data_IF_281509071184
#
_entry.id   IF_281509071184
#
_cell.length_a   1.000
_cell.length_b   1.000
_cell.length_c   1.000
_cell.angle_alpha   90.00
_cell.angle_beta   90.00
_cell.angle_gamma   90.00
#
_symmetry.space_group_name_H-M   'P 1'
#
loop_
_entity.id
_entity.type
_entity.pdbx_description
1 polymer ?
#
# COMPACT_ATOMS: atom_id res chain seq x y z
N UNK A 1 -62.13 10.67 50.06
CA UNK A 1 -60.59 9.59 49.28
C UNK A 1 -60.11 10.01 48.26
N UNK A 2 -59.12 10.94 48.24
CA UNK A 2 -57.93 11.44 46.78
C UNK A 2 -56.48 11.32 47.66
N UNK A 3 -55.51 10.79 47.43
CA UNK A 3 -54.27 10.80 48.27
C UNK A 3 -53.50 11.83 47.56
N UNK A 4 -52.82 13.16 48.46
CA UNK A 4 -51.46 13.98 48.07
C UNK A 4 -50.27 13.46 48.15
N UNK A 5 -50.12 13.35 46.62
CA UNK A 5 -48.73 12.96 46.53
C UNK A 5 -47.66 14.12 46.83
N UNK A 6 -46.57 13.63 47.92
CA UNK A 6 -45.10 14.50 48.05
C UNK A 6 -44.42 14.48 47.14
N UNK A 7 -43.48 15.75 46.56
CA UNK A 7 -43.08 16.28 45.89
C UNK A 7 -41.89 16.05 46.69
N UNK A 8 -40.85 15.41 46.24
CA UNK A 8 -39.70 15.34 46.68
C UNK A 8 -38.66 16.32 45.72
N UNK A 9 -37.86 17.32 46.95
CA UNK A 9 -37.09 18.14 46.57
C UNK A 9 -35.63 17.51 45.90
N UNK A 10 -34.79 17.88 45.29
CA UNK A 10 -33.52 17.53 45.23
C UNK A 10 -32.40 18.23 46.03
N UNK A 11 -31.59 17.43 46.59
CA UNK A 11 -30.14 17.46 47.40
C UNK A 11 -29.35 18.68 46.59
N UNK A 12 -28.31 19.02 47.68
CA UNK A 12 -27.71 20.31 47.05
C UNK A 12 -26.24 19.93 46.35
N UNK A 13 -26.37 20.58 45.20
CA UNK A 13 -25.35 19.91 44.23
C UNK A 13 -23.54 20.07 44.77
N UNK A 14 -23.17 19.15 45.20
CA UNK A 14 -21.72 18.88 45.83
C UNK A 14 -20.85 18.97 44.09
N UNK A 15 -20.07 20.23 44.37
CA UNK A 15 -18.46 20.40 43.86
C UNK A 15 -17.95 19.49 43.63
N UNK A 16 -17.50 18.63 42.64
CA UNK A 16 -15.72 18.43 42.67
C UNK A 16 -15.24 18.83 41.29
N UNK A 17 -14.02 18.79 42.37
CA UNK A 17 -12.94 19.44 41.23
C UNK A 17 -12.43 19.09 39.94
N UNK A 18 -12.73 19.91 38.54
CA UNK A 18 -12.30 19.66 37.81
C UNK A 18 -10.79 19.28 37.53
N UNK A 19 -10.13 17.69 37.26
CA UNK A 19 -9.36 17.74 36.43
C UNK A 19 -8.57 18.95 36.10
N UNK A 20 -7.56 19.32 36.10
CA UNK A 20 -6.60 20.07 35.32
C UNK A 20 -6.47 19.47 34.14
N UNK A 21 -6.77 19.22 33.14
CA UNK A 21 -6.04 19.29 31.62
C UNK A 21 -4.69 19.58 31.19
N UNK A 22 -3.64 19.05 31.75
CA UNK A 22 -2.82 19.18 30.85
C UNK A 22 -2.36 19.82 29.44
N UNK A 23 -3.12 21.11 29.29
CA UNK A 23 -2.54 21.83 27.81
C UNK A 23 -1.35 21.22 26.99
N UNK A 24 -1.23 20.20 26.69
CA UNK A 24 -0.20 19.56 25.64
C UNK A 24 -0.16 20.72 24.41
N UNK A 25 1.21 21.00 24.41
CA UNK A 25 1.66 22.75 23.61
C UNK A 25 1.65 22.19 22.39
N UNK A 26 0.51 22.93 21.74
CA UNK A 26 0.21 22.55 20.10
C UNK A 26 1.88 22.97 19.55
N UNK A 27 2.59 22.04 19.18
CA UNK A 27 3.89 22.45 18.88
C UNK A 27 4.65 21.16 18.41
N UNK A 28 3.76 19.97 17.95
CA UNK A 28 4.43 18.91 17.24
C UNK A 28 3.34 19.09 15.56
N UNK A 29 3.66 19.55 14.50
CA UNK A 29 2.92 19.46 13.19
C UNK A 29 3.77 20.04 12.15
N UNK A 30 4.69 20.37 11.98
CA UNK A 30 6.11 20.65 11.23
C UNK A 30 7.00 19.68 11.22
N UNK A 31 7.20 19.15 11.80
CA UNK A 31 8.31 17.74 11.71
C UNK A 31 8.42 16.89 11.42
N UNK A 32 7.12 16.65 10.51
CA UNK A 32 6.91 15.05 9.66
C UNK A 32 8.23 15.07 8.66
N UNK A 33 8.72 16.12 8.12
CA UNK A 33 9.12 16.53 6.54
C UNK A 33 10.40 15.50 6.60
N UNK A 34 11.36 15.01 7.62
CA UNK A 34 12.74 14.33 7.25
C UNK A 34 12.45 13.15 8.31
N UNK A 35 11.71 12.43 8.36
CA UNK A 35 11.26 10.95 8.45
C UNK A 35 12.24 10.02 7.13
N UNK A 36 13.11 9.50 7.46
CA UNK A 36 13.68 8.70 6.41
C UNK A 36 12.13 7.58 5.90
N UNK A 37 12.33 7.57 4.24
CA UNK A 37 11.43 6.78 3.51
C UNK A 37 11.05 5.62 4.36
N UNK A 38 11.94 4.45 5.46
CA UNK A 38 11.54 3.79 6.02
C UNK A 38 11.06 3.36 7.72
N UNK A 39 10.31 4.73 7.85
CA UNK A 39 9.81 5.26 9.05
C UNK A 39 8.43 5.68 8.35
N UNK A 40 8.36 6.64 7.75
CA UNK A 40 7.63 6.87 6.71
C UNK A 40 6.00 5.81 6.50
N UNK A 41 7.05 4.43 5.58
CA UNK A 41 6.43 3.37 5.29
C UNK A 41 5.93 2.58 6.52
N UNK A 42 6.89 2.28 7.54
CA UNK A 42 6.37 1.78 8.80
C UNK A 42 4.85 2.68 9.36
N UNK A 43 4.76 3.48 9.45
CA UNK A 43 3.92 4.31 10.01
C UNK A 43 2.68 4.45 8.75
N UNK A 44 2.66 4.34 7.97
CA UNK A 44 1.55 3.99 7.08
C UNK A 44 0.96 2.94 6.67
N UNK A 45 1.43 2.12 6.70
CA UNK A 45 1.73 0.53 6.66
C UNK A 45 0.49 0.43 8.21
N UNK A 46 1.47 1.07 9.31
CA UNK A 46 0.43 0.33 10.47
C UNK A 46 -0.84 0.93 10.82
N UNK A 47 -1.14 2.25 10.17
CA UNK A 47 -2.43 3.09 10.38
C UNK A 47 -3.55 2.30 9.32
N UNK A 48 -3.40 1.94 8.31
CA UNK A 48 -3.74 1.00 7.55
C UNK A 48 -4.32 -0.18 7.74
N UNK A 49 -3.36 -0.66 8.38
CA UNK A 49 -4.21 -2.06 9.50
C UNK A 49 -5.27 -1.75 10.17
N UNK A 50 -5.27 -0.60 10.97
CA UNK A 50 -6.45 -0.32 12.04
C UNK A 50 -7.30 -0.20 11.23
N UNK A 51 -7.25 0.99 10.34
CA UNK A 51 -8.40 1.43 9.75
C UNK A 51 -9.23 -0.28 8.54
N UNK A 52 -8.43 -0.99 8.07
CA UNK A 52 -8.76 -2.10 7.90
C UNK A 52 -9.64 -3.46 8.70
N UNK A 53 -9.05 -3.42 10.41
CA UNK A 53 -9.41 -3.63 10.84
C UNK A 53 -10.74 -3.16 11.77
N UNK A 54 -10.94 -1.96 11.88
CA UNK A 54 -11.86 -0.81 11.83
C UNK A 54 -13.40 -0.96 11.55
N UNK A 55 -13.09 -1.80 10.32
CA UNK A 55 -14.06 -1.91 8.75
C UNK A 55 -15.02 -3.20 9.21
N UNK A 56 -14.25 -3.67 10.10
CA UNK A 56 -15.21 -4.94 10.08
C UNK A 56 -15.03 -5.39 8.96
N UNK A 57 -14.19 -5.98 7.99
CA UNK A 57 -13.89 -6.70 6.86
C UNK A 57 -14.98 -7.94 6.75
N UNK A 58 -16.37 -7.97 5.82
CA UNK A 58 -16.98 -8.52 5.53
C UNK A 58 -16.46 -9.69 4.43
N UNK A 59 -16.62 -10.78 4.85
CA UNK A 59 -16.21 -12.23 3.97
C UNK A 59 -15.86 -12.33 2.68
N UNK A 60 -14.63 -12.30 2.11
CA UNK A 60 -14.03 -12.34 1.10
C UNK A 60 -14.79 -13.15 0.43
N UNK A 61 -15.51 -13.72 -0.32
CA UNK A 61 -16.36 -14.25 -0.88
C UNK A 61 -15.61 -15.00 -2.66
N UNK A 62 -14.55 -15.44 -1.60
CA UNK A 62 -13.53 -15.89 -3.03
C UNK A 62 -13.84 -17.77 -3.22
N UNK A 63 -14.17 -17.55 -4.56
CA UNK A 63 -14.01 -18.78 -4.90
C UNK A 63 -12.81 -18.88 -5.45
N UNK A 64 -12.06 -19.19 -4.62
CA UNK A 64 -10.27 -18.96 -5.16
C UNK A 64 -9.98 -20.21 -6.50
N UNK A 65 -9.36 -19.39 -6.81
CA UNK A 65 -8.57 -20.55 -7.77
C UNK A 65 -7.66 -20.83 -7.12
N UNK A 66 -7.71 -21.91 -6.38
CA UNK A 66 -6.19 -22.80 -5.79
C UNK A 66 -5.66 -23.40 -7.18
N UNK A 67 -4.57 -22.49 -7.37
CA UNK A 67 -3.86 -23.02 -8.64
C UNK A 67 -4.16 -24.02 -9.39
N UNK A 68 -5.10 -23.75 -10.08
CA UNK A 68 -5.30 -24.35 -11.44
C UNK A 68 -4.82 -24.39 -12.88
N UNK A 69 -4.15 -25.74 -13.03
CA UNK A 69 -3.30 -25.65 -14.26
C UNK A 69 -3.62 -24.75 -15.24
N UNK A 70 -2.89 -23.83 -15.49
CA UNK A 70 -3.12 -22.42 -16.41
C UNK A 70 -2.69 -23.59 -17.67
N UNK A 71 -3.75 -23.32 -18.62
CA UNK A 71 -3.67 -23.66 -20.23
C UNK A 71 -2.87 -22.00 -20.50
N UNK A 72 -1.75 -22.90 -20.63
CA UNK A 72 -0.21 -21.54 -21.01
C UNK A 72 -0.41 -20.98 -21.85
N UNK A 73 -0.91 -19.86 -22.42
CA UNK A 73 -1.34 -19.39 -23.17
C UNK A 73 -1.11 -17.67 -23.11
N UNK A 74 -1.72 -17.15 -21.54
CA UNK A 74 -2.02 -15.98 -21.10
C UNK A 74 -0.91 -14.91 -20.70
N UNK A 75 -0.75 -14.04 -20.60
CA UNK A 75 0.75 -13.24 -20.35
C UNK A 75 0.57 -13.00 -19.36
N UNK A 76 -0.42 -13.11 -18.18
CA UNK A 76 -0.45 -13.06 -16.85
C UNK A 76 0.39 -14.33 -16.21
N UNK A 77 0.50 -15.57 -16.48
CA UNK A 77 1.09 -16.15 -16.86
C UNK A 77 2.46 -16.40 -16.65
N UNK A 78 3.07 -15.51 -17.49
CA UNK A 78 4.48 -15.05 -17.65
C UNK A 78 4.85 -14.43 -16.78
N UNK A 79 3.97 -13.39 -16.21
CA UNK A 79 4.40 -12.04 -15.46
C UNK A 79 4.21 -12.57 -13.97
N UNK A 80 3.28 -13.38 -13.62
CA UNK A 80 2.43 -13.60 -11.77
C UNK A 80 3.97 -14.26 -11.50
N UNK A 81 4.71 -15.10 -11.89
CA UNK A 81 5.81 -15.86 -11.17
C UNK A 81 7.09 -14.72 -10.87
N UNK A 82 7.09 -13.76 -11.42
CA UNK A 82 8.01 -12.96 -11.11
C UNK A 82 7.60 -11.79 -10.20
N UNK A 83 6.32 -11.45 -10.05
CA UNK A 83 5.99 -10.89 -9.19
C UNK A 83 5.94 -11.32 -8.03
N UNK A 84 5.55 -12.21 -7.93
CA UNK A 84 5.50 -13.01 -6.55
C UNK A 84 6.76 -13.15 -5.96
N UNK A 85 7.64 -13.12 -6.70
CA UNK A 85 8.95 -13.07 -6.12
C UNK A 85 9.35 -11.59 -5.28
N UNK A 86 8.69 -10.40 -6.31
CA UNK A 86 8.86 -9.04 -6.45
C UNK A 86 8.61 -8.75 -4.85
N UNK A 87 7.27 -8.55 -4.80
CA UNK A 87 6.64 -9.20 -3.23
C UNK A 87 7.06 -9.70 -2.38
N UNK A 88 7.24 -11.01 -2.52
CA UNK A 88 8.55 -12.40 -1.83
C UNK A 88 9.74 -11.71 -0.76
N UNK A 89 9.71 -10.54 -1.32
CA UNK A 89 11.25 -10.13 -1.12
C UNK A 89 12.90 -11.12 -1.59
N UNK A 90 12.10 -11.38 -2.85
CA UNK A 90 13.21 -12.79 -3.30
C UNK A 90 13.46 -12.57 -4.89
N UNK A 91 13.43 -11.27 -5.34
CA UNK A 91 13.29 -10.86 -6.26
C UNK A 91 14.76 -11.03 -6.87
N UNK A 92 15.28 -11.19 -8.17
CA UNK A 92 16.83 -11.10 -8.29
C UNK A 92 16.12 -10.47 -9.98
N UNK A 93 17.64 -9.98 -10.45
CA UNK A 93 17.94 -9.24 -11.79
C UNK A 93 16.93 -9.32 -13.29
N UNK A 94 16.45 -10.72 -13.23
CA UNK A 94 15.70 -11.88 -14.01
C UNK A 94 14.26 -11.24 -13.51
N UNK A 95 13.67 -11.08 -12.29
CA UNK A 95 12.58 -11.31 -12.15
C UNK A 95 12.26 -9.66 -12.72
N UNK A 96 13.22 -8.82 -12.89
CA UNK A 96 12.27 -7.22 -13.92
C UNK A 96 12.61 -7.29 -15.01
N UNK A 97 12.98 -8.66 -15.55
CA UNK A 97 13.10 -8.47 -17.36
C UNK A 97 11.29 -8.33 -17.89
N UNK A 98 10.53 -8.80 -16.98
CA UNK A 98 9.21 -8.37 -17.17
C UNK A 98 8.81 -6.77 -17.66
N UNK A 99 9.26 -5.92 -17.36
CA UNK A 99 9.47 -4.35 -17.43
C UNK A 99 9.93 -3.95 -18.22
N UNK A 100 9.30 -3.06 -19.05
CA UNK A 100 9.39 -2.39 -20.18
C UNK A 100 10.93 -1.32 -19.19
N UNK A 101 12.07 -0.92 -20.31
CA UNK A 101 12.87 0.31 -19.90
C UNK A 101 12.43 1.39 -19.25
N UNK A 102 11.35 2.00 -19.80
CA UNK A 102 11.07 3.06 -19.31
C UNK A 102 9.41 2.78 -18.30
N UNK A 103 9.29 1.83 -18.08
CA UNK A 103 8.36 1.33 -16.73
C UNK A 103 7.59 2.20 -15.61
N UNK A 104 6.61 2.36 -15.45
CA UNK A 104 6.23 3.18 -14.42
C UNK A 104 5.83 1.92 -12.99
N UNK A 105 6.29 2.72 -12.25
CA UNK A 105 5.67 2.12 -11.07
C UNK A 105 5.29 2.98 -9.73
N UNK A 106 3.67 3.03 -9.36
CA UNK A 106 3.39 3.90 -8.40
C UNK A 106 2.84 2.92 -7.72
N UNK A 107 3.07 3.32 -6.00
CA UNK A 107 2.17 2.99 -5.05
C UNK A 107 1.85 4.38 -4.25
N UNK A 108 1.23 4.24 -3.04
CA UNK A 108 0.71 5.71 -1.94
C UNK A 108 2.28 5.98 -1.52
N UNK A 109 3.37 5.40 -1.23
CA UNK A 109 4.80 5.86 -0.81
C UNK A 109 5.42 5.95 -1.50
N UNK A 110 5.75 6.13 -2.95
CA UNK A 110 6.69 6.39 -4.44
C UNK A 110 6.04 6.20 -5.79
N UNK A 111 6.58 6.53 -6.32
CA UNK A 111 6.76 7.30 -7.63
C UNK A 111 8.35 6.40 -8.61
N UNK A 112 8.52 5.69 -9.32
CA UNK A 112 9.36 4.96 -9.90
C UNK A 112 9.34 5.21 -10.97
N UNK A 113 10.30 5.93 -12.20
CA UNK A 113 10.36 6.22 -12.87
C UNK A 113 11.93 5.06 -13.92
N UNK A 114 11.48 4.03 -14.48
CA UNK A 114 12.34 3.33 -15.46
C UNK A 114 12.76 1.86 -14.50
N UNK A 115 13.13 0.37 -15.03
CA UNK A 115 13.68 -0.31 -14.21
C UNK A 115 14.37 -0.29 -13.39
N UNK A 116 15.67 0.55 -12.81
CA UNK A 116 16.23 1.13 -11.78
C UNK A 116 15.58 1.34 -11.02
N UNK A 117 14.92 2.76 -10.81
CA UNK A 117 13.89 2.89 -9.77
C UNK A 117 12.61 1.77 -9.08
N UNK A 118 12.02 1.02 -10.44
CA UNK A 118 11.71 -0.19 -9.90
C UNK A 118 12.46 -1.24 -9.01
N UNK A 119 13.76 -1.55 -9.36
CA UNK A 119 14.72 -2.84 -8.71
C UNK A 119 14.90 -1.65 -7.35
N UNK A 120 15.22 -0.42 -6.76
CA UNK A 120 15.13 -0.21 -5.93
C UNK A 120 13.80 0.00 -5.04
N UNK A 121 12.98 0.15 -5.20
CA UNK A 121 11.57 -0.08 -4.69
C UNK A 121 11.62 -1.59 -4.32
N UNK A 122 11.29 -2.34 -4.91
CA UNK A 122 11.38 -4.06 -4.58
C UNK A 122 12.81 -4.34 -3.86
N UNK A 123 13.82 -4.15 -3.78
CA UNK A 123 15.17 -4.30 -3.36
C UNK A 123 15.10 -3.54 -1.90
N UNK A 124 14.38 -2.84 -1.36
CA UNK A 124 13.74 -2.11 -0.41
C UNK A 124 13.26 -3.13 0.87
N UNK A 125 12.05 -3.79 0.15
CA UNK A 125 11.61 -4.87 0.90
C UNK A 125 12.12 -5.58 1.82
N UNK A 126 13.15 -6.36 1.26
CA UNK A 126 13.65 -7.20 2.51
C UNK A 126 14.69 -6.43 3.74
N UNK A 127 14.52 -5.18 3.25
CA UNK A 127 15.37 -4.47 4.18
C UNK A 127 14.24 -3.54 5.01
N UNK A 128 13.21 -3.48 5.14
CA UNK A 128 12.32 -2.72 5.76
C UNK A 128 11.32 -4.32 6.44
N UNK A 129 11.11 -5.01 6.00
CA UNK A 129 10.00 -6.43 6.24
C UNK A 129 11.05 -7.39 6.49
N UNK A 130 10.75 -7.95 7.63
CA UNK A 130 11.39 -9.47 7.94
C UNK A 130 10.80 -10.47 7.10
N UNK A 131 9.14 -10.83 6.64
CA UNK A 131 8.97 -11.47 5.98
C UNK A 131 7.94 -10.87 5.00
N UNK A 132 7.77 -11.03 3.72
CA UNK A 132 6.70 -10.51 2.52
C UNK A 132 6.34 -11.07 2.04
N UNK A 133 5.04 -11.57 1.50
CA UNK A 133 4.45 -12.42 0.59
C UNK A 133 3.24 -12.07 0.19
N UNK A 134 2.68 -12.52 -0.88
CA UNK A 134 1.57 -12.29 -1.35
C UNK A 134 0.46 -13.90 -0.66
N UNK A 135 -0.10 -14.14 -0.08
CA UNK A 135 -0.67 -14.97 0.90
C UNK A 135 -1.85 -15.59 -0.41
N UNK A 136 -2.97 -14.65 -0.68
CA UNK A 136 -4.18 -15.09 -1.66
C UNK A 136 -4.27 -14.09 -2.59
N UNK A 137 -4.78 -14.44 -4.10
CA UNK A 137 -4.48 -13.83 -4.73
C UNK A 137 -5.53 -14.11 -6.09
N UNK A 138 -6.18 -13.33 -7.16
CA UNK A 138 -6.84 -13.49 -7.88
C UNK A 138 -6.55 -12.75 -8.99
N UNK A 139 -6.99 -13.16 -10.89
CA UNK A 139 -5.91 -12.38 -11.70
C UNK A 139 -7.09 -12.26 -12.68
N UNK A 140 -7.41 -11.07 -13.02
CA UNK A 140 -8.10 -10.62 -14.21
C UNK A 140 -7.56 -10.38 -15.46
N UNK A 141 -7.35 -10.74 -16.56
CA UNK A 141 -6.87 -10.80 -17.75
C UNK A 141 -8.08 -10.60 -18.84
N UNK A 142 -7.27 -8.47 -19.67
CA UNK A 142 -8.31 -8.07 -20.04
C UNK A 142 -7.47 -7.63 -21.14
N UNK A 143 -8.28 -7.93 -22.87
CA UNK A 143 -7.73 -6.97 -23.74
C UNK A 143 -8.10 -5.89 -24.08
N UNK A 144 -7.44 -4.73 -24.16
CA UNK A 144 -7.37 -3.63 -24.19
C UNK A 144 -7.39 -3.02 -25.86
N UNK A 145 -6.90 -3.43 -26.56
CA UNK A 145 -6.34 -3.19 -28.11
C UNK A 145 -5.25 -4.33 -28.43
N UNK A 146 -4.86 -4.44 -29.67
CA UNK A 146 -3.80 -5.43 -30.61
C UNK A 146 -2.84 -5.10 -29.38
N UNK A 147 -2.29 -5.82 -28.76
CA UNK A 147 -0.57 -6.17 -28.12
C UNK A 147 -0.95 -5.42 -27.07
N UNK A 148 -2.10 -5.12 -26.57
CA UNK A 148 -2.29 -4.05 -25.15
C UNK A 148 -3.29 -4.87 -24.44
N UNK A 149 -3.27 -5.37 -23.16
CA UNK A 149 -3.34 -5.82 -22.14
C UNK A 149 -3.61 -5.16 -20.85
N UNK A 150 -4.58 -4.88 -19.90
CA UNK A 150 -4.44 -5.05 -18.60
C UNK A 150 -4.83 -6.11 -17.36
N UNK A 151 -3.79 -6.27 -16.83
CA UNK A 151 -4.17 -7.31 -15.62
C UNK A 151 -4.36 -6.69 -14.27
N UNK A 152 -5.65 -7.32 -13.79
CA UNK A 152 -5.75 -6.81 -12.58
C UNK A 152 -5.51 -7.94 -11.57
N UNK A 153 -4.56 -7.79 -10.79
CA UNK A 153 -4.80 -8.87 -9.62
C UNK A 153 -5.00 -8.04 -7.94
N UNK A 154 -6.07 -8.68 -7.75
CA UNK A 154 -6.67 -8.56 -6.03
C UNK A 154 -5.89 -9.55 -5.51
N UNK A 155 -5.01 -9.07 -4.52
CA UNK A 155 -3.87 -9.79 -3.59
C UNK A 155 -4.62 -9.15 -2.02
N UNK A 156 -4.10 -10.54 -1.14
CA UNK A 156 -3.85 -10.06 0.45
C UNK A 156 -1.99 -10.05 0.26
N UNK A 157 -1.25 -9.29 0.77
CA UNK A 157 -0.23 -9.39 0.74
C UNK A 157 0.36 -9.61 2.24
N UNK A 158 0.73 -10.25 3.29
CA UNK A 158 1.11 -10.26 4.57
C UNK A 158 2.65 -9.99 4.04
N UNK A 159 3.04 -9.07 5.20
CA UNK A 159 4.00 -8.36 5.68
C UNK A 159 4.70 -8.59 7.19
N UNK A 160 5.58 -8.71 7.79
CA UNK A 160 6.16 -8.71 8.83
C UNK A 160 7.24 -7.57 9.65
N UNK A 161 6.56 -6.75 10.36
CA UNK A 161 7.55 -5.49 10.83
C UNK A 161 7.79 -5.69 12.56
N UNK A 162 9.23 -6.06 12.62
CA UNK A 162 9.35 -5.60 13.82
C UNK A 162 8.44 -7.09 14.92
N UNK A 163 8.34 -8.26 14.42
CA UNK A 163 7.04 -9.10 15.34
C UNK A 163 5.88 -8.98 14.99
N UNK A 164 5.32 -8.19 14.56
CA UNK A 164 4.13 -7.88 14.21
C UNK A 164 3.67 -8.00 12.67
N UNK A 165 3.26 -9.06 12.92
CA UNK A 165 2.18 -9.73 11.09
C UNK A 165 1.50 -8.37 10.78
N UNK A 166 1.53 -8.11 9.45
CA UNK A 166 0.08 -7.10 8.85
C UNK A 166 0.08 -7.35 7.74
N UNK A 167 -1.72 -7.48 7.38
CA UNK A 167 -2.26 -8.12 6.34
C UNK A 167 -2.88 -6.98 5.87
N UNK A 168 -2.37 -6.48 4.63
CA UNK A 168 -3.03 -5.56 3.68
C UNK A 168 -3.67 -5.99 2.57
N UNK A 169 -4.87 -5.55 2.23
CA UNK A 169 -5.57 -5.85 0.61
C UNK A 169 -5.32 -4.91 -0.10
N UNK A 170 -4.59 -5.23 -1.12
CA UNK A 170 -4.64 -4.39 -2.66
C UNK A 170 -5.20 -5.07 -3.85
N UNK A 171 -4.97 -4.34 -4.73
CA UNK A 171 -5.39 -4.20 -6.08
C UNK A 171 -4.24 -3.50 -6.92
N UNK A 172 -3.04 -4.52 -7.64
CA UNK A 172 -2.73 -4.09 -8.31
C UNK A 172 -2.93 -4.42 -9.91
N UNK A 173 -2.60 -3.39 -10.58
CA UNK A 173 -2.96 -2.83 -12.27
C UNK A 173 -1.67 -2.70 -12.78
N UNK A 174 -1.60 -3.66 -13.74
CA UNK A 174 -0.60 -3.28 -14.44
C UNK A 174 -1.35 -3.32 -16.52
N UNK A 175 -0.35 -2.19 -16.84
CA UNK A 175 -0.56 -2.17 -17.96
C UNK A 175 0.70 -2.80 -19.17
N UNK A 176 0.55 -3.56 -19.69
CA UNK A 176 1.08 -4.40 -20.67
C UNK A 176 1.22 -4.07 -22.03
N UNK A 177 2.19 -4.00 -22.67
CA UNK A 177 2.49 -3.46 -24.35
C UNK A 177 3.37 -4.14 -24.16
N UNK A 178 3.01 -4.95 -26.00
CA UNK A 178 4.11 -5.91 -26.13
C UNK A 178 4.43 -6.88 -25.81
N UNK A 179 4.07 -7.60 -24.31
CA UNK A 179 3.90 -8.72 -23.75
C UNK A 179 5.25 -7.74 -22.57
N UNK A 180 5.10 -6.43 -22.21
CA UNK A 180 6.42 -5.89 -21.53
C UNK A 180 5.39 -5.19 -20.36
N UNK A 181 5.42 -5.39 -19.32
CA UNK A 181 5.25 -4.10 -17.68
C UNK A 181 5.35 -2.64 -18.04
N UNK A 182 4.03 -1.75 -19.09
CA UNK A 182 4.78 -0.16 -19.21
C UNK A 182 4.17 0.34 -17.82
N UNK A 183 3.16 0.03 -16.96
CA UNK A 183 2.47 0.76 -15.95
C UNK A 183 2.18 -0.33 -15.01
N UNK A 184 2.88 -0.05 -13.64
CA UNK A 184 2.33 -0.48 -12.68
C UNK A 184 2.00 -0.14 -11.53
N UNK A 185 0.72 -0.50 -11.08
CA UNK A 185 0.53 0.65 -9.62
C UNK A 185 0.35 -0.15 -8.52
N UNK A 186 -0.03 0.18 -7.40
CA UNK A 186 -0.10 -0.82 -6.51
C UNK A 186 -1.31 -0.12 -5.84
N UNK A 187 -2.39 -0.57 -5.37
CA UNK A 187 -3.50 0.22 -4.88
C UNK A 187 -4.09 -0.31 -3.34
N UNK A 188 -3.37 0.20 -2.40
CA UNK A 188 -3.77 -0.65 -1.14
C UNK A 188 -5.16 0.12 -0.92
N UNK A 189 -5.54 -0.93 -0.16
CA UNK A 189 -7.74 -1.07 0.01
C UNK A 189 -8.29 -0.68 -0.91
N UNK A 190 -7.60 -1.22 -2.30
CA UNK A 190 -8.24 -1.08 -3.71
C UNK A 190 -8.43 0.55 -4.17
N UNK A 191 -7.95 1.61 -3.04
CA UNK A 191 -7.70 2.67 -3.53
C UNK A 191 -7.56 3.39 -4.19
N UNK A 192 -7.55 4.06 -5.42
CA UNK A 192 -6.69 4.71 -6.50
C UNK A 192 -6.16 5.74 -5.70
N UNK A 193 -4.79 5.41 -6.30
CA UNK A 193 -3.24 6.69 -5.92
C UNK A 193 -3.93 8.13 -6.08
N UNK A 194 -3.99 8.83 -5.16
CA UNK A 194 -4.07 10.17 -5.21
C UNK A 194 -2.68 11.14 -6.43
N UNK A 195 -3.19 10.99 -7.56
CA UNK A 195 -2.79 11.99 -8.23
C UNK A 195 -3.41 12.94 -8.64
N UNK A 196 -2.80 14.06 -10.03
CA UNK A 196 -3.19 15.21 -10.38
C UNK A 196 -4.77 14.79 -10.72
N UNK A 197 -4.93 13.73 -11.38
CA UNK A 197 -6.47 13.61 -11.75
C UNK A 197 -7.54 12.86 -11.02
N UNK A 198 -7.05 12.21 -9.68
CA UNK A 198 -8.12 11.75 -8.55
C UNK A 198 -7.87 12.31 -7.50
N UNK A 199 -7.61 13.68 -7.17
CA UNK A 199 -7.23 13.92 -5.92
C UNK A 199 -8.38 15.36 -6.07
N UNK A 200 -9.13 15.53 -4.76
CA UNK A 200 -10.20 16.65 -4.97
C UNK A 200 -9.88 18.36 -4.90
N UNK A 201 -8.43 17.90 -5.04
CA UNK A 201 -8.36 19.56 -5.51
C UNK A 201 -7.10 19.40 -6.27
N UNK A 202 -5.84 19.83 -6.94
CA UNK A 202 -5.46 20.17 -8.10
C UNK A 202 -3.89 19.85 -7.33
N UNK A 203 -4.30 20.81 -5.92
CA UNK A 203 -2.85 21.16 -5.61
C UNK A 203 -2.25 19.91 -4.59
N UNK A 204 -3.09 19.24 -3.89
CA UNK A 204 -3.27 18.41 -3.34
C UNK A 204 -2.42 16.93 -3.97
N UNK A 205 -2.95 16.75 -5.20
CA UNK A 205 -2.75 15.55 -5.75
C UNK A 205 -0.95 16.19 -6.38
N UNK A 206 -1.00 16.98 -6.87
CA UNK A 206 0.81 17.51 -7.37
C UNK A 206 1.37 17.28 -6.19
N UNK A 207 0.93 17.79 -4.73
CA UNK A 207 2.10 17.72 -3.40
C UNK A 207 2.62 16.20 -3.15
N UNK A 208 1.29 15.28 -3.51
CA UNK A 208 1.36 13.53 -3.23
C UNK A 208 2.56 13.15 -4.54
N UNK A 209 2.42 13.37 -5.49
CA UNK A 209 3.26 13.24 -6.50
C UNK A 209 4.80 13.59 -6.37
N UNK A 210 5.34 14.69 -6.21
CA UNK A 210 6.61 15.28 -5.80
C UNK A 210 6.86 14.40 -4.18
N UNK A 211 5.91 14.41 -3.31
CA UNK A 211 6.38 13.63 -2.00
C UNK A 211 7.04 11.70 -2.18
N UNK A 212 6.19 11.74 -3.31
CA UNK A 212 6.27 10.24 -3.84
C UNK A 212 7.35 10.29 -4.86
N UNK A 213 7.74 11.24 -5.19
CA UNK A 213 8.86 10.72 -6.45
C UNK A 213 10.27 11.23 -5.35
N UNK A 214 10.09 11.98 -4.90
CA UNK A 214 10.84 12.28 -3.52
C UNK A 214 11.39 11.24 -2.88
N UNK A 215 10.38 10.07 -1.85
CA UNK A 215 10.57 9.21 -1.52
C UNK A 215 11.46 8.16 -2.19
N UNK A 216 10.69 7.86 -3.65
CA UNK A 216 11.21 7.09 -4.43
C UNK A 216 13.04 7.46 -5.06
N UNK A 217 13.62 8.92 -4.72
CA UNK A 217 14.81 9.34 -5.07
C UNK A 217 15.66 8.93 -4.25
N UNK A 218 15.40 9.16 -2.70
CA UNK A 218 15.96 8.62 -1.72
C UNK A 218 16.26 7.05 -1.56
N UNK A 219 14.90 6.60 -2.03
CA UNK A 219 15.13 4.73 -1.97
C UNK A 219 16.53 4.31 -2.81
N UNK A 220 16.21 5.22 -4.04
CA UNK A 220 17.03 4.67 -5.14
C UNK A 220 18.41 5.14 -4.58
N UNK A 221 18.91 6.06 -4.23
CA UNK A 221 20.30 6.48 -3.68
C UNK A 221 20.80 5.53 -2.38
N UNK A 222 19.75 5.26 -1.91
CA UNK A 222 20.11 4.32 -0.27
C UNK A 222 20.36 3.02 -0.85
N UNK A 223 19.77 2.38 -2.20
CA UNK A 223 19.58 0.90 -2.84
C UNK A 223 20.91 1.19 -4.05
N UNK A 224 21.77 2.20 -4.06
CA UNK A 224 22.79 2.32 -4.65
C UNK A 224 22.19 1.88 -6.22
N UNK A 225 21.66 2.91 -6.62
CA UNK A 225 21.01 3.60 -7.89
C UNK A 225 20.24 1.54 -8.66
N UNK A 226 19.66 0.76 -8.18
CA UNK A 226 19.31 -0.33 -8.63
C UNK A 226 20.15 -1.28 -8.93
N UNK A 227 21.32 -1.20 -8.20
CA UNK A 227 22.42 -2.63 -8.78
C UNK A 227 21.71 -3.43 -7.55
N UNK A 228 21.93 -4.38 -8.77
CA UNK A 228 21.21 -5.72 -8.07
C UNK A 228 22.48 -5.90 -7.07
N UNK A 229 21.71 -6.84 -6.24
CA UNK A 229 22.19 -7.10 -4.91
C UNK A 229 23.73 -8.50 -5.09
N UNK A 230 24.86 -8.48 -4.49
CA UNK A 230 25.72 -9.40 -4.70
C UNK A 230 25.54 -10.57 -3.95
N UNK A 231 24.93 -11.48 -4.36
CA UNK A 231 24.83 -12.83 -4.38
C UNK A 231 25.78 -13.61 -3.27
#
# INVERSE_FOLDING_TARGET
MLPIVVSKLPAPFSFLPMPLSPLLPLRIRVLSHFLPSSIQSKAKYSSMEKEQRAKGFQDFKYRGVTGGRVDGDGIADLIIPHLLKLYGSSATARDFEIYSPNAIFEDPLMCAHGVKQIKSAFYSLPKLFSESKIVEYTVEENSTGPGKVEILIDNKQHYKIFGKAIDLVSLIRLKVEEGKVVRHEDWWDRKPLKNRETASLALTGRLSEVTRRASMLITHVLMGFGKDPSN
#
